data_IF_726074913191
#
_entry.id   IF_726074913191
#
_cell.length_a   1.000
_cell.length_b   1.000
_cell.length_c   1.000
_cell.angle_alpha   90.00
_cell.angle_beta   90.00
_cell.angle_gamma   90.00
#
_symmetry.space_group_name_H-M   'P 1'
#
loop_
_entity.id
_entity.type
_entity.pdbx_description
1 polymer ?
#
# COMPACT_ATOMS: atom_id res chain seq x y z
N UNK A 1 -17.43 37.24 -9.62
CA UNK A 1 -16.97 37.33 -8.32
C UNK A 1 -15.95 37.61 -7.62
N UNK A 2 -14.92 38.25 -7.19
CA UNK A 2 -13.79 38.55 -6.44
C UNK A 2 -13.64 37.63 -5.49
N UNK A 3 -12.72 36.06 -5.33
CA UNK A 3 -13.08 35.79 -4.37
C UNK A 3 -11.94 36.83 -3.22
N UNK A 4 -11.83 36.89 -1.82
CA UNK A 4 -10.99 37.97 -1.18
C UNK A 4 -9.89 36.96 -1.00
N UNK A 5 -8.89 37.83 -1.73
CA UNK A 5 -7.18 36.68 -1.30
C UNK A 5 -7.40 36.94 0.10
N UNK A 6 -7.59 37.42 1.25
CA UNK A 6 -7.35 37.33 2.78
C UNK A 6 -8.33 35.46 3.03
N UNK A 7 -9.51 35.54 2.03
CA UNK A 7 -10.33 34.10 2.98
C UNK A 7 -9.35 33.08 1.70
N UNK A 8 -8.51 33.23 1.11
CA UNK A 8 -7.97 32.26 -0.06
C UNK A 8 -6.28 31.80 1.05
N UNK A 9 -5.95 32.31 2.01
CA UNK A 9 -4.78 31.88 2.67
C UNK A 9 -5.32 30.66 3.95
N UNK A 10 -6.31 30.65 4.32
CA UNK A 10 -7.05 29.93 5.26
C UNK A 10 -7.27 28.80 4.69
N UNK A 11 -8.12 28.90 3.59
CA UNK A 11 -8.42 28.32 2.55
C UNK A 11 -7.46 27.53 2.32
N UNK A 12 -6.23 27.36 1.72
CA UNK A 12 -5.13 26.50 1.89
C UNK A 12 -4.74 25.37 2.90
N UNK A 13 -5.02 26.00 3.88
CA UNK A 13 -4.35 25.73 5.75
C UNK A 13 -6.04 24.81 5.74
N UNK A 14 -6.69 25.09 5.63
CA UNK A 14 -8.69 24.31 5.66
C UNK A 14 -8.11 22.74 4.53
N UNK A 15 -8.03 23.50 3.55
CA UNK A 15 -7.89 22.17 2.42
C UNK A 15 -6.66 20.64 2.72
N UNK A 16 -5.34 21.39 3.31
CA UNK A 16 -4.53 20.81 3.55
C UNK A 16 -5.01 19.93 4.73
N UNK A 17 -5.20 20.38 5.71
CA UNK A 17 -6.09 19.13 7.20
C UNK A 17 -6.82 18.35 6.85
N UNK A 18 -7.77 19.00 5.82
CA UNK A 18 -9.01 18.42 5.23
C UNK A 18 -8.48 17.11 4.38
N UNK A 19 -7.53 17.14 3.63
CA UNK A 19 -6.57 16.58 3.09
C UNK A 19 -6.21 15.22 3.97
N UNK A 20 -5.19 15.69 4.91
CA UNK A 20 -4.45 14.77 5.98
C UNK A 20 -5.69 14.10 6.49
N UNK A 21 -6.55 14.64 6.74
CA UNK A 21 -8.04 13.55 7.76
C UNK A 21 -8.34 12.86 6.89
N UNK A 22 -8.61 13.01 5.80
CA UNK A 22 -9.48 11.63 4.28
C UNK A 22 -8.10 11.04 4.17
N UNK A 23 -7.04 11.42 4.15
CA UNK A 23 -6.53 10.45 3.52
C UNK A 23 -5.82 9.54 4.35
N UNK A 24 -5.75 9.77 5.55
CA UNK A 24 -5.30 8.64 6.59
C UNK A 24 -6.35 7.94 7.15
N UNK A 25 -7.87 8.81 7.08
CA UNK A 25 -9.02 7.49 7.54
C UNK A 25 -9.21 6.73 6.67
N UNK A 26 -9.06 7.27 5.17
CA UNK A 26 -9.54 5.95 3.89
C UNK A 26 -8.00 4.97 4.14
N UNK A 27 -6.82 5.44 4.07
CA UNK A 27 -5.93 4.67 4.66
C UNK A 27 -5.91 3.34 5.68
N UNK A 28 -6.75 4.28 6.86
CA UNK A 28 -6.98 3.46 8.18
C UNK A 28 -7.85 2.46 8.44
N UNK A 29 -9.22 2.67 7.16
CA UNK A 29 -10.42 1.77 6.79
C UNK A 29 -9.56 0.79 5.90
N UNK A 30 -8.68 1.07 5.04
CA UNK A 30 -8.44 -0.07 3.58
C UNK A 30 -7.32 -1.09 4.13
N UNK A 31 -7.08 -0.71 5.43
CA UNK A 31 -6.06 -1.41 6.36
C UNK A 31 -6.91 -2.09 7.29
N UNK A 32 -7.42 -1.64 7.83
CA UNK A 32 -9.00 -2.31 8.51
C UNK A 32 -9.10 -3.38 7.56
N UNK A 33 -9.75 -3.24 7.08
CA UNK A 33 -10.69 -3.86 6.03
C UNK A 33 -9.89 -5.15 5.36
N UNK A 34 -8.32 -4.98 4.91
CA UNK A 34 -7.12 -6.12 4.37
C UNK A 34 -7.33 -6.64 5.88
N UNK A 35 -7.31 -6.58 7.45
CA UNK A 35 -7.81 -7.51 8.55
C UNK A 35 -8.84 -8.11 8.36
N UNK A 36 -10.41 -7.32 7.86
CA UNK A 36 -11.02 -7.87 8.37
C UNK A 36 -11.96 -9.29 6.89
N UNK A 37 -10.92 -8.72 5.88
CA UNK A 37 -11.17 -9.81 5.09
C UNK A 37 -10.03 -11.22 5.29
N UNK A 38 -8.88 -11.07 5.69
CA UNK A 38 -8.30 -11.91 6.52
C UNK A 38 -9.13 -12.89 7.22
N UNK A 39 -9.22 -12.34 8.63
CA UNK A 39 -10.40 -13.13 9.61
C UNK A 39 -11.27 -13.90 8.89
N UNK A 40 -12.34 -13.08 8.08
CA UNK A 40 -13.12 -13.54 7.18
C UNK A 40 -12.83 -14.83 6.51
N UNK A 41 -11.70 -14.66 5.52
CA UNK A 41 -11.04 -16.00 4.46
C UNK A 41 -10.66 -17.26 5.38
N UNK A 42 -9.95 -16.64 6.82
CA UNK A 42 -9.37 -18.05 8.04
C UNK A 42 -10.98 -18.40 8.16
N UNK A 43 -11.71 -17.57 8.83
CA UNK A 43 -13.27 -18.36 9.19
C UNK A 43 -13.62 -18.95 8.22
N UNK A 44 -13.90 -18.52 6.82
CA UNK A 44 -14.69 -19.69 5.87
C UNK A 44 -13.88 -20.63 5.21
N UNK A 45 -12.48 -20.95 5.84
CA UNK A 45 -11.39 -22.21 5.82
C UNK A 45 -11.75 -22.77 6.96
N UNK A 46 -12.16 -22.00 8.00
CA UNK A 46 -12.43 -23.30 9.24
C UNK A 46 -14.15 -23.78 8.61
N UNK A 47 -14.61 -23.32 8.81
CA UNK A 47 -16.12 -23.26 8.44
C UNK A 47 -16.18 -24.52 7.13
N UNK A 48 -15.45 -24.21 5.94
CA UNK A 48 -15.21 -25.52 4.78
C UNK A 48 -14.43 -26.97 5.63
N UNK A 49 -13.79 -26.40 6.27
CA UNK A 49 -12.90 -27.92 7.21
C UNK A 49 -13.67 -28.63 8.20
N UNK A 50 -14.51 -28.06 8.87
CA UNK A 50 -15.55 -28.84 9.95
C UNK A 50 -16.49 -29.06 9.29
N UNK A 51 -17.08 -29.20 8.09
CA UNK A 51 -18.16 -29.72 7.31
C UNK A 51 -19.13 -29.90 8.21
N UNK A 52 -19.90 -29.22 8.81
CA UNK A 52 -20.90 -28.93 9.81
C UNK A 52 -21.50 -28.06 11.01
N UNK A 53 -21.03 -26.58 10.38
CA UNK A 53 -22.28 -25.26 10.61
C UNK A 53 -22.39 -24.40 10.14
N UNK A 54 -23.78 -24.41 9.53
CA UNK A 54 -24.19 -23.46 8.16
C UNK A 54 -24.50 -21.63 9.08
N UNK A 55 -23.64 -21.50 9.34
CA UNK A 55 -23.73 -19.70 9.66
C UNK A 55 -22.14 -19.07 9.07
N UNK A 56 -22.33 -18.47 8.10
CA UNK A 56 -21.65 -17.86 7.29
C UNK A 56 -21.19 -16.57 8.14
N UNK A 57 -20.28 -16.34 7.82
CA UNK A 57 -19.76 -15.17 8.87
C UNK A 57 -19.21 -14.13 7.69
N UNK A 58 -20.87 -13.41 7.70
CA UNK A 58 -21.26 -12.23 7.37
C UNK A 58 -20.73 -11.15 7.91
N UNK A 59 -20.35 -10.65 9.27
CA UNK A 59 -20.35 -10.37 10.09
C UNK A 59 -19.02 -8.89 9.49
N UNK A 60 -18.32 -9.63 9.61
CA UNK A 60 -16.73 -9.31 8.84
C UNK A 60 -16.94 -7.97 7.21
N UNK A 61 -17.50 -8.61 6.70
CA UNK A 61 -17.91 -8.04 5.21
C UNK A 61 -18.79 -7.11 5.72
N UNK A 62 -19.79 -7.26 6.05
CA UNK A 62 -20.66 -6.55 6.40
C UNK A 62 -20.38 -5.01 7.26
N UNK A 63 -19.43 -5.00 8.39
CA UNK A 63 -18.88 -4.39 8.55
C UNK A 63 -17.80 -3.61 7.83
N UNK A 64 -17.21 -3.85 7.06
CA UNK A 64 -16.15 -3.26 5.92
C UNK A 64 -17.02 -2.71 4.76
N UNK A 65 -18.13 -3.15 4.61
CA UNK A 65 -18.81 -2.22 3.49
C UNK A 65 -19.80 -1.29 3.92
N UNK A 66 -20.31 -1.60 5.52
CA UNK A 66 -20.68 0.16 5.90
C UNK A 66 -19.49 0.90 6.44
N UNK A 67 -18.67 0.79 6.66
CA UNK A 67 -17.19 1.54 7.13
C UNK A 67 -17.17 2.16 5.80
N UNK A 68 -16.79 1.39 4.62
CA UNK A 68 -16.66 2.12 3.12
C UNK A 68 -17.35 3.46 2.77
N UNK A 69 -18.56 2.45 2.62
CA UNK A 69 -20.20 3.26 2.70
C UNK A 69 -20.05 5.03 3.20
N UNK A 70 -20.29 4.21 4.82
CA UNK A 70 -20.34 5.63 5.24
C UNK A 70 -19.37 6.66 5.33
N UNK A 71 -17.91 6.15 5.13
CA UNK A 71 -16.68 6.95 4.99
C UNK A 71 -16.81 7.69 3.20
N UNK A 72 -17.34 7.32 2.66
CA UNK A 72 -18.09 7.77 1.24
C UNK A 72 -19.20 8.82 1.10
N UNK A 73 -19.96 8.77 1.95
CA UNK A 73 -21.42 9.26 2.34
C UNK A 73 -20.87 10.41 3.38
N UNK A 74 -20.01 10.99 3.85
CA UNK A 74 -19.37 11.42 4.90
C UNK A 74 -18.51 12.72 3.87
N UNK A 75 -17.50 11.60 2.99
CA UNK A 75 -17.05 12.77 2.15
C UNK A 75 -18.08 13.35 1.36
N UNK A 76 -19.10 12.48 0.68
CA UNK A 76 -19.93 13.09 -0.11
C UNK A 76 -20.73 14.22 0.12
N UNK A 77 -21.17 14.91 1.05
CA UNK A 77 -21.57 15.66 2.00
C UNK A 77 -20.88 16.66 1.94
N UNK A 78 -19.18 16.72 2.47
CA UNK A 78 -18.33 17.31 2.44
C UNK A 78 -17.97 18.11 0.71
N UNK A 79 -17.71 17.49 -0.28
CA UNK A 79 -18.20 17.83 -1.09
C UNK A 79 -18.82 18.41 -2.25
N UNK A 80 -19.98 18.02 -1.92
CA UNK A 80 -21.10 17.97 -2.46
C UNK A 80 -21.86 17.22 -3.66
N UNK A 81 -20.61 16.36 -3.95
CA UNK A 81 -20.43 15.42 -5.14
C UNK A 81 -20.29 13.92 -4.33
N UNK A 82 -20.82 13.24 -4.87
CA UNK A 82 -20.20 12.03 -4.73
C UNK A 82 -19.40 11.05 -5.78
N UNK A 83 -19.11 11.78 -6.87
CA UNK A 83 -18.69 10.70 -7.93
C UNK A 83 -17.21 11.22 -7.17
N UNK A 84 -17.03 12.84 -7.05
CA UNK A 84 -15.22 13.01 -6.60
C UNK A 84 -15.07 12.15 -5.52
N UNK A 85 -15.98 11.69 -4.35
CA UNK A 85 -15.61 11.88 -2.93
C UNK A 85 -15.36 9.80 -3.65
N UNK A 86 -15.99 9.23 -4.51
CA UNK A 86 -16.18 8.02 -5.02
C UNK A 86 -14.38 7.41 -5.34
N UNK A 87 -14.28 8.65 -6.41
CA UNK A 87 -12.35 8.70 -7.11
C UNK A 87 -11.82 9.20 -5.67
N UNK A 88 -11.94 9.68 -4.88
CA UNK A 88 -10.62 10.26 -3.83
C UNK A 88 -10.49 8.87 -3.24
N UNK A 89 -11.38 7.98 -2.86
CA UNK A 89 -11.03 6.93 -2.38
C UNK A 89 -10.16 5.79 -3.26
N UNK A 90 -10.69 5.53 -4.35
CA UNK A 90 -10.21 5.30 -5.34
C UNK A 90 -8.29 5.25 -5.72
N UNK A 91 -8.41 6.41 -5.19
CA UNK A 91 -7.41 7.04 -5.59
C UNK A 91 -6.04 6.93 -4.24
N UNK A 92 -6.66 6.95 -3.40
CA UNK A 92 -6.10 6.38 -1.73
C UNK A 92 -6.06 5.00 -1.64
N UNK A 93 -7.14 4.51 -2.60
CA UNK A 93 -7.00 2.95 -2.53
C UNK A 93 -5.75 2.62 -3.60
N UNK A 94 -5.73 2.81 -4.62
CA UNK A 94 -4.68 2.56 -5.70
C UNK A 94 -3.34 3.00 -5.38
N UNK A 95 -3.18 4.42 -3.64
CA UNK A 95 -1.91 4.50 -3.51
C UNK A 95 -1.79 3.64 -2.05
N UNK A 96 -2.63 2.83 -1.52
CA UNK A 96 -1.86 2.07 -0.43
C UNK A 96 -1.73 1.33 -0.87
N UNK A 97 -2.29 0.27 -1.46
CA UNK A 97 -2.05 -0.92 -3.05
C UNK A 97 -0.34 -0.79 -3.01
N UNK A 98 -0.54 0.25 -3.84
CA UNK A 98 1.40 0.67 -4.10
C UNK A 98 2.83 0.69 -3.20
N UNK A 99 2.09 0.79 -2.00
CA UNK A 99 2.46 1.53 -0.55
C UNK A 99 2.97 -0.32 -0.68
N UNK A 100 2.23 -0.88 -0.24
CA UNK A 100 2.18 -2.37 0.40
C UNK A 100 3.32 -3.48 -1.36
N UNK A 101 2.96 -2.73 -2.26
CA UNK A 101 4.15 -3.58 -3.38
C UNK A 101 5.73 -2.75 -3.59
N UNK A 102 5.60 -1.67 -3.08
CA UNK A 102 6.97 -0.93 -3.05
C UNK A 102 7.78 -1.14 -1.21
N UNK A 103 7.10 -1.97 -0.54
CA UNK A 103 7.75 -1.83 0.59
C UNK A 103 9.10 -2.66 0.78
N UNK A 104 9.64 -3.06 -0.44
CA UNK A 104 11.02 -3.54 -0.70
C UNK A 104 12.16 -2.37 -0.71
N UNK A 105 11.85 -1.30 -1.23
CA UNK A 105 12.83 0.13 -0.93
C UNK A 105 12.41 1.38 -0.04
N UNK A 106 13.11 1.53 1.32
CA UNK A 106 12.98 2.70 1.77
C UNK A 106 12.90 3.97 1.40
N UNK A 107 13.70 4.16 0.14
CA UNK A 107 13.97 5.49 -0.48
C UNK A 107 12.84 5.90 -1.19
N UNK A 108 12.32 4.94 -2.47
CA UNK A 108 10.75 4.70 -3.28
C UNK A 108 9.54 5.29 -1.98
N UNK A 109 9.75 4.60 -1.17
CA UNK A 109 8.60 4.88 0.26
C UNK A 109 9.03 6.41 0.25
N UNK A 110 10.09 7.25 0.51
CA UNK A 110 10.01 8.68 1.27
C UNK A 110 9.74 9.61 0.66
N UNK A 111 10.12 9.50 -0.38
CA UNK A 111 10.33 10.25 -2.26
C UNK A 111 8.48 10.46 -2.78
N UNK A 112 8.43 9.23 -2.50
CA UNK A 112 6.91 8.96 -3.19
C UNK A 112 5.56 9.68 -2.72
N UNK A 113 5.47 9.38 -1.56
CA UNK A 113 4.53 9.64 -0.72
C UNK A 113 4.66 10.94 -0.53
N UNK A 114 5.77 11.90 -0.87
CA UNK A 114 5.75 13.44 -1.04
C UNK A 114 5.21 14.18 -2.32
N UNK A 115 5.30 13.44 -3.14
CA UNK A 115 4.98 13.50 -4.44
C UNK A 115 3.37 13.22 -4.31
N UNK A 116 2.64 12.61 -4.06
CA UNK A 116 1.49 11.61 -3.92
C UNK A 116 0.76 13.24 -3.35
N UNK A 117 0.99 13.36 -1.83
CA UNK A 117 0.87 14.39 -0.78
C UNK A 117 0.55 16.24 -1.91
N UNK A 118 2.17 16.12 -2.80
CA UNK A 118 1.79 17.39 -2.94
C UNK A 118 0.89 17.54 -4.46
N UNK A 119 0.44 16.52 -5.34
CA UNK A 119 -0.71 16.17 -6.16
C UNK A 119 -2.06 16.11 -5.71
N UNK A 120 -2.18 15.69 -4.69
CA UNK A 120 -3.51 15.22 -4.04
C UNK A 120 -3.56 16.83 -3.48
N UNK A 121 -2.86 17.73 -2.72
CA UNK A 121 -3.16 18.79 -2.16
C UNK A 121 -3.42 19.75 -3.58
N UNK A 122 -2.75 19.87 -4.55
CA UNK A 122 -3.30 20.62 -5.62
C UNK A 122 -4.57 20.62 -5.96
N UNK A 123 -5.24 18.88 -5.97
CA UNK A 123 -7.06 18.72 -6.53
C UNK A 123 -7.42 19.42 -4.84
N UNK A 124 -7.23 19.12 -3.63
CA UNK A 124 -7.80 19.63 -2.79
C UNK A 124 -8.29 21.14 -2.97
N UNK A 125 -6.63 21.93 -3.20
CA UNK A 125 -6.68 23.29 -3.01
C UNK A 125 -7.70 23.80 -3.94
N UNK A 126 -7.43 23.25 -5.10
CA UNK A 126 -8.51 23.47 -6.51
C UNK A 126 -10.12 23.57 -5.96
N UNK A 127 -9.90 22.75 -5.30
CA UNK A 127 -11.82 21.94 -4.83
C UNK A 127 -11.99 23.48 -4.46
N UNK A 128 -11.20 23.52 -3.19
CA UNK A 128 -11.80 24.56 -2.34
C UNK A 128 -12.13 25.97 -2.17
N UNK A 129 -10.87 25.88 -3.33
CA UNK A 129 -11.01 27.73 -4.10
C UNK A 129 -11.80 27.94 -5.39
N UNK A 130 -12.58 27.12 -5.72
CA UNK A 130 -13.59 27.41 -6.83
C UNK A 130 -14.91 26.78 -6.52
N UNK A 131 -15.03 26.29 -5.39
CA UNK A 131 -15.97 25.82 -4.90
C UNK A 131 -15.96 24.80 -6.06
N UNK A 132 -15.48 23.87 -6.35
CA UNK A 132 -15.91 22.73 -7.00
C UNK A 132 -16.19 22.74 -8.66
N UNK A 133 -16.01 23.88 -9.54
CA UNK A 133 -16.24 24.18 -10.76
C UNK A 133 -14.81 23.34 -11.35
N UNK A 134 -15.83 22.38 -12.48
CA UNK A 134 -15.30 21.21 -12.77
C UNK A 134 -14.36 20.44 -12.05
N UNK A 135 -14.40 20.17 -11.11
CA UNK A 135 -14.25 18.97 -9.89
C UNK A 135 -13.06 17.99 -10.72
N UNK A 136 -14.08 17.17 -11.43
CA UNK A 136 -14.03 15.90 -12.19
C UNK A 136 -12.91 16.02 -12.73
N UNK A 137 -12.53 17.29 -14.36
CA UNK A 137 -11.74 17.20 -15.05
C UNK A 137 -9.94 17.62 -13.82
N UNK A 138 -10.15 18.25 -12.84
CA UNK A 138 -9.28 18.56 -11.99
C UNK A 138 -8.91 17.16 -11.24
N UNK A 139 -9.76 16.41 -11.53
CA UNK A 139 -9.42 15.29 -10.17
C UNK A 139 -8.86 14.50 -11.47
N UNK A 140 -9.34 13.88 -12.74
CA UNK A 140 -8.59 12.99 -13.59
C UNK A 140 -7.29 13.97 -14.22
N UNK A 141 -7.11 15.13 -14.36
CA UNK A 141 -5.77 15.13 -14.42
C UNK A 141 -4.88 15.12 -13.33
N UNK A 142 -5.47 15.40 -12.23
CA UNK A 142 -4.37 14.71 -10.80
C UNK A 142 -4.32 13.64 -10.84
N UNK A 143 -5.10 12.29 -11.43
CA UNK A 143 -5.24 10.72 -11.14
C UNK A 143 -4.43 11.05 -12.11
N UNK A 144 -3.90 11.51 -13.43
CA UNK A 144 -2.88 10.74 -14.63
C UNK A 144 -1.60 10.96 -14.03
N UNK A 145 -1.72 12.42 -13.61
CA UNK A 145 0.01 12.93 -12.83
C UNK A 145 0.50 11.85 -12.19
N UNK A 146 -0.71 11.46 -10.44
CA UNK A 146 -0.19 10.46 -9.71
C UNK A 146 -0.01 9.26 -10.51
N UNK A 147 -0.53 9.03 -11.36
CA UNK A 147 -0.26 7.27 -11.82
C UNK A 147 0.93 7.41 -12.67
N UNK A 148 1.08 8.55 -13.71
CA UNK A 148 2.22 8.59 -13.87
C UNK A 148 3.57 9.17 -13.38
N UNK A 149 3.37 9.19 -11.85
CA UNK A 149 4.78 9.66 -11.06
C UNK A 149 4.86 7.95 -10.59
N UNK A 150 3.58 7.40 -10.13
CA UNK A 150 3.92 5.69 -9.59
C UNK A 150 4.52 5.22 -10.52
N UNK A 151 4.22 5.30 -11.86
CA UNK A 151 4.90 4.39 -12.83
C UNK A 151 6.26 4.47 -13.08
N UNK A 152 6.74 6.12 -13.43
CA UNK A 152 8.09 6.60 -13.17
C UNK A 152 8.92 5.81 -12.53
N UNK A 153 8.07 6.05 -11.07
CA UNK A 153 9.30 5.44 -9.78
C UNK A 153 9.42 4.16 -9.53
N UNK A 154 8.29 3.75 -10.37
CA UNK A 154 8.32 2.38 -10.17
C UNK A 154 9.97 1.55 -10.94
N UNK A 155 9.13 1.89 -12.27
CA UNK A 155 10.41 1.34 -13.80
C UNK A 155 11.77 2.34 -13.28
N UNK A 156 12.07 3.06 -12.53
CA UNK A 156 13.38 3.70 -12.97
C UNK A 156 13.74 3.35 -11.60
N UNK A 157 13.32 3.13 -10.27
CA UNK A 157 13.87 2.84 -9.00
C UNK A 157 13.30 1.63 -8.19
N UNK A 158 12.63 0.82 -8.20
CA UNK A 158 11.89 -0.53 -8.21
C UNK A 158 12.51 -1.52 -8.69
N UNK A 159 12.74 -1.74 -10.09
CA UNK A 159 12.72 -2.69 -11.01
C UNK A 159 14.41 -2.85 -10.99
N UNK A 160 15.38 -2.17 -11.02
CA UNK A 160 16.75 -2.31 -10.92
C UNK A 160 17.15 -2.98 -9.45
N UNK A 161 16.43 -2.39 -8.42
CA UNK A 161 16.39 -2.81 -6.94
C UNK A 161 16.47 -4.02 -6.62
N UNK A 162 15.32 -4.77 -7.24
CA UNK A 162 14.52 -5.91 -6.72
C UNK A 162 15.97 -6.85 -7.52
N UNK A 163 15.75 -6.40 -8.91
CA UNK A 163 16.32 -7.06 -9.61
C UNK A 163 17.95 -7.52 -8.76
N UNK A 164 18.54 -6.27 -8.39
CA UNK A 164 20.04 -6.57 -7.25
C UNK A 164 20.03 -7.33 -6.12
N UNK A 165 18.49 -7.49 -5.64
CA UNK A 165 18.51 -7.90 -4.36
C UNK A 165 17.88 -9.51 -4.48
N UNK A 166 17.39 -10.09 -5.74
CA UNK A 166 17.28 -11.21 -6.28
C UNK A 166 19.02 -11.96 -6.36
N UNK A 167 19.78 -11.40 -7.12
CA UNK A 167 21.07 -11.26 -7.12
C UNK A 167 21.62 -11.65 -5.66
N UNK A 168 21.82 -11.08 -4.85
CA UNK A 168 22.42 -10.94 -3.90
C UNK A 168 21.91 -12.32 -3.10
N UNK A 169 20.32 -12.77 -3.04
CA UNK A 169 19.85 -13.63 -2.57
C UNK A 169 20.53 -15.26 -2.89
N UNK A 170 20.87 -15.23 -4.02
CA UNK A 170 21.36 -16.44 -5.26
C UNK A 170 22.81 -16.51 -4.71
N UNK A 171 23.62 -15.45 -4.64
CA UNK A 171 24.92 -15.46 -3.92
C UNK A 171 24.78 -15.38 -3.03
N UNK A 172 23.90 -15.48 -2.05
CA UNK A 172 24.34 -15.90 -0.20
C UNK A 172 23.72 -17.32 0.20
N UNK A 173 22.95 -18.33 -1.26
CA UNK A 173 22.09 -19.69 -0.86
C UNK A 173 23.36 -20.39 -1.59
N UNK A 174 24.20 -19.62 -2.86
CA UNK A 174 25.17 -20.49 -3.41
C UNK A 174 26.41 -20.16 -2.27
N UNK A 175 27.20 -19.21 -1.25
CA UNK A 175 27.98 -19.11 -0.45
C UNK A 175 27.33 -20.14 0.49
N UNK A 176 26.43 -20.13 1.59
CA UNK A 176 26.14 -21.45 2.38
C UNK A 176 26.08 -22.72 1.48
N UNK A 177 25.69 -23.51 0.64
CA UNK A 177 26.01 -24.62 0.23
C UNK A 177 27.28 -25.08 -0.24
N UNK A 178 28.54 -23.88 -0.33
CA UNK A 178 29.49 -24.00 -0.47
C UNK A 178 30.07 -24.14 1.06
N UNK A 179 29.81 -23.64 1.94
CA UNK A 179 30.28 -24.04 3.07
C UNK A 179 30.04 -25.33 3.70
N UNK A 180 28.65 -25.25 3.89
CA UNK A 180 28.13 -26.83 3.62
C UNK A 180 28.96 -28.23 2.58
N UNK A 181 29.11 -27.89 1.57
CA UNK A 181 30.00 -29.12 1.46
C UNK A 181 31.13 -29.14 1.82
N UNK A 182 31.97 -27.73 2.47
CA UNK A 182 33.68 -27.43 2.88
C UNK A 182 33.73 -28.67 4.39
N UNK A 183 32.22 -28.27 4.93
CA UNK A 183 32.13 -28.82 6.21
C UNK A 183 31.95 -30.38 6.20
N UNK A 184 31.10 -31.03 5.07
CA UNK A 184 31.06 -32.07 5.06
C UNK A 184 32.60 -33.13 4.36
N UNK A 185 33.53 -32.55 3.68
CA UNK A 185 34.43 -32.61 3.00
C UNK A 185 35.87 -33.00 3.90
N UNK A 186 35.37 -31.86 5.12
CA UNK A 186 36.13 -31.89 6.34
C UNK A 186 36.31 -33.06 7.45
N UNK A 187 34.92 -33.27 7.48
CA UNK A 187 34.43 -34.32 8.53
C UNK A 187 34.51 -35.67 7.78
N UNK A 188 34.54 -35.95 6.43
CA UNK A 188 34.57 -37.46 5.87
C UNK A 188 36.48 -37.02 5.81
N UNK A 189 37.44 -36.76 5.92
CA UNK A 189 38.20 -36.07 6.08
C UNK A 189 39.10 -36.82 6.97
N UNK A 190 38.11 -36.28 8.61
CA UNK A 190 38.43 -36.39 9.51
C UNK A 190 38.51 -38.11 10.29
N UNK A 191 37.03 -38.81 9.71
CA UNK A 191 36.45 -39.82 9.78
C UNK A 191 37.61 -40.88 8.90
N UNK A 192 38.22 -40.59 7.66
CA UNK A 192 38.92 -41.55 7.18
C UNK A 192 40.05 -41.85 7.82
N UNK A 193 40.69 -40.30 8.88
CA UNK A 193 41.77 -40.31 9.21
C UNK A 193 42.56 -41.03 10.54
N UNK A 194 40.90 -41.44 11.41
CA UNK A 194 40.60 -41.98 12.47
C UNK A 194 40.38 -43.31 12.02
N UNK A 195 39.85 -43.31 10.91
CA UNK A 195 39.64 -45.41 10.58
C UNK A 195 40.77 -45.96 10.40
N UNK A 196 41.75 -45.05 9.56
CA UNK A 196 43.35 -45.51 9.21
C UNK A 196 44.51 -45.89 10.56
N UNK A 197 43.96 -45.12 11.66
CA UNK A 197 44.64 -44.87 13.11
C UNK A 197 44.30 -46.56 13.99
N UNK A 198 43.25 -47.05 13.70
CA UNK A 198 42.34 -48.45 14.55
C UNK A 198 42.49 -49.07 14.27
N UNK A 199 43.23 -49.52 12.53
CA UNK A 199 43.14 -50.77 12.24
C UNK A 199 44.89 -51.09 12.52
N UNK A 200 44.77 -52.60 13.34
CA UNK A 200 46.33 -52.80 14.17
C UNK A 200 47.47 -52.86 13.27
#
# INVERSE_FOLDING_TARGET
RFVSIWMARTSYIASFFIMVVFTVSISMLLRYSHHQIFVFIVDLLQLLDFHGSLSFPAAPLLTVILALVGMEAIMSEFFNDTTTAFYIILIVWVADQYDTICSHCPITKRHWLKFFYLYHFSFYAYHYRFNGQYSNLALICSWFFIQHSMIYFYHHYELPYVLQQAQLQQVIIQRQQQQQHQQQQQQQQQQQQHQHQHQP
#
